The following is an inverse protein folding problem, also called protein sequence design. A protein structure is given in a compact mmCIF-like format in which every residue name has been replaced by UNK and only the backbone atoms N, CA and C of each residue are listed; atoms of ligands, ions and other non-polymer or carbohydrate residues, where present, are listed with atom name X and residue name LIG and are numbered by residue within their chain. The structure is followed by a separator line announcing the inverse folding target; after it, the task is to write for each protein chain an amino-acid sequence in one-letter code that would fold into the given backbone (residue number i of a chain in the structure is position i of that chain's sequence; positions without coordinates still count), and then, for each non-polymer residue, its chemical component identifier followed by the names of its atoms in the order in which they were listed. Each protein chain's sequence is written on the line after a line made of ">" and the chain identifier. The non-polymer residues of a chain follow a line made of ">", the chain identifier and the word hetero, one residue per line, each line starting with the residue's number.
data_IF_738628471240
#
_entry.id   IF_738628471240
#
_cell.length_a   1.000
_cell.length_b   1.000
_cell.length_c   1.000
_cell.angle_alpha   90.00
_cell.angle_beta   90.00
_cell.angle_gamma   90.00
#
_symmetry.space_group_name_H-M   'P 1'
#
loop_
_entity.id
_entity.type
_entity.pdbx_description
1 polymer ?
#
# COMPACT_ATOMS: atom_id res chain seq x y z
N UNK A 1 1.10 -5.13 12.59
CA UNK A 1 0.78 -5.46 12.07
C UNK A 1 2.29 -6.88 11.37
N UNK A 2 1.51 -7.92 10.83
CA UNK A 2 2.46 -8.78 10.21
C UNK A 2 2.69 -8.60 8.97
N UNK A 3 3.17 -9.03 7.80
CA UNK A 3 3.80 -8.94 6.58
C UNK A 3 2.16 -9.57 6.15
N UNK A 4 1.65 -10.57 6.12
CA UNK A 4 0.61 -10.61 5.70
C UNK A 4 -0.11 -9.62 5.68
N UNK A 5 -0.94 -9.22 6.93
CA UNK A 5 -1.69 -7.69 6.99
C UNK A 5 -1.62 -6.73 6.40
N UNK A 6 0.06 -6.77 5.85
CA UNK A 6 0.60 -5.62 5.31
C UNK A 6 0.65 -5.52 4.05
N UNK A 7 0.66 -6.79 3.61
CA UNK A 7 0.21 -7.07 2.19
C UNK A 7 -1.35 -6.99 1.84
N UNK A 8 -2.34 -7.82 2.54
CA UNK A 8 -3.30 -7.62 2.68
C UNK A 8 -4.15 -6.19 2.60
N UNK A 9 -3.06 -5.13 3.33
CA UNK A 9 -3.38 -4.05 3.28
C UNK A 9 -3.49 -3.00 2.13
N UNK A 10 -2.70 -3.69 1.58
CA UNK A 10 -1.72 -3.33 0.40
C UNK A 10 -2.74 -3.82 -1.12
N UNK A 11 -3.35 -4.65 -0.83
CA UNK A 11 -4.32 -5.18 -1.61
C UNK A 11 -5.61 -4.32 -2.03
N UNK A 12 -6.27 -4.01 -0.81
CA UNK A 12 -7.55 -3.78 -0.82
C UNK A 12 -7.07 -2.54 -0.75
N UNK A 13 -5.98 -1.75 -1.00
CA UNK A 13 -6.00 -0.22 -1.31
C UNK A 13 -6.32 0.02 -2.48
N UNK A 14 -5.31 -0.90 -3.36
CA UNK A 14 -5.32 -0.72 -4.51
C UNK A 14 -6.51 -1.76 -5.66
N UNK A 15 -7.65 -2.10 -4.75
CA UNK A 15 -8.72 -3.21 -5.47
C UNK A 15 -8.02 -3.88 -6.36
N UNK A 16 -6.71 -4.62 -5.20
CA UNK A 16 -6.20 -6.03 -6.09
C UNK A 16 -6.58 -7.15 -5.09
N UNK A 17 -6.63 -8.46 -6.15
CA UNK A 17 -7.07 -9.92 -5.21
C UNK A 17 -5.27 -10.33 -5.16
N UNK A 18 -5.19 -11.61 -4.23
CA UNK A 18 -4.31 -12.54 -4.33
C UNK A 18 -3.88 -13.15 -5.36
N UNK A 19 -4.50 -12.98 -6.17
CA UNK A 19 -4.35 -13.71 -7.62
C UNK A 19 -3.60 -13.16 -8.75
N UNK A 20 -3.75 -11.69 -8.41
CA UNK A 20 -3.29 -10.32 -9.26
C UNK A 20 -2.25 -10.14 -8.91
N UNK A 21 -1.71 -9.89 -7.23
CA UNK A 21 -0.19 -10.37 -6.67
C UNK A 21 0.41 -11.75 -7.16
N UNK A 22 -0.01 -12.29 -7.18
CA UNK A 22 0.35 -13.51 -7.81
C UNK A 22 0.96 -13.56 -9.12
N UNK A 23 0.26 -13.40 -9.85
CA UNK A 23 0.38 -12.50 -11.45
C UNK A 23 1.91 -12.07 -11.68
N UNK A 24 1.38 -10.94 -10.90
CA UNK A 24 2.36 -9.60 -11.02
C UNK A 24 3.42 -10.27 -10.41
N UNK A 25 3.93 -11.39 -9.60
CA UNK A 25 4.93 -11.24 -8.78
C UNK A 25 5.66 -12.93 -9.93
N UNK A 26 4.71 -13.12 -10.57
CA UNK A 26 5.47 -14.41 -11.23
C UNK A 26 5.45 -16.12 -10.06
N UNK A 27 4.29 -15.43 -9.40
CA UNK A 27 4.30 -16.71 -8.68
C UNK A 27 3.66 -17.49 -8.08
N UNK A 28 2.92 -18.79 -8.12
CA UNK A 28 1.79 -19.51 -8.23
C UNK A 28 1.07 -19.05 -6.75
N UNK A 29 -0.13 -18.69 -7.11
CA UNK A 29 -1.11 -18.24 -6.35
C UNK A 29 -1.46 -19.56 -5.12
N UNK A 30 -1.24 -20.59 -5.09
CA UNK A 30 -1.34 -21.15 -3.94
C UNK A 30 -0.14 -21.01 -3.24
N UNK A 31 1.11 -20.71 -3.69
CA UNK A 31 2.33 -20.71 -2.92
C UNK A 31 1.98 -19.16 -2.09
N UNK A 32 1.94 -18.35 -2.50
CA UNK A 32 0.99 -17.19 -2.31
C UNK A 32 0.30 -17.46 -0.87
N UNK A 33 -0.51 -17.45 -1.38
CA UNK A 33 -1.85 -17.66 -0.63
C UNK A 33 -0.89 -18.69 1.05
N UNK A 34 -0.18 -19.45 0.62
CA UNK A 34 0.16 -20.23 1.90
C UNK A 34 1.56 -19.86 2.67
N UNK A 35 1.71 -18.62 1.88
CA UNK A 35 2.79 -17.73 2.91
C UNK A 35 2.29 -16.44 3.39
N UNK A 36 1.09 -16.05 2.73
CA UNK A 36 -0.17 -14.83 3.74
C UNK A 36 -0.41 -15.92 4.58
N UNK A 37 -1.15 -17.10 4.62
CA UNK A 37 -1.70 -17.80 5.63
C UNK A 37 -1.01 -18.10 7.02
N UNK A 38 0.26 -18.10 7.07
CA UNK A 38 1.44 -18.39 7.70
C UNK A 38 1.82 -19.42 7.64
N UNK A 39 1.47 -20.59 6.46
CA UNK A 39 1.60 -21.94 6.21
C UNK A 39 2.98 -21.87 5.54
N UNK A 40 3.39 -21.51 4.97
CA UNK A 40 4.83 -21.56 4.43
C UNK A 40 5.53 -20.08 4.97
N UNK A 41 6.79 -20.36 5.09
CA UNK A 41 7.61 -18.60 5.21
C UNK A 41 8.04 -17.95 3.94
N UNK A 42 7.82 -16.65 4.24
CA UNK A 42 8.11 -15.74 3.07
C UNK A 42 9.97 -16.17 2.61
N UNK A 43 9.83 -16.29 1.28
CA UNK A 43 11.58 -16.81 0.76
C UNK A 43 11.81 -15.59 0.45
N UNK A 44 13.32 -15.59 0.00
CA UNK A 44 14.06 -14.50 -0.48
C UNK A 44 13.48 -14.30 -2.08
N UNK A 45 13.33 -14.74 -2.67
CA UNK A 45 12.56 -14.44 -4.16
C UNK A 45 11.52 -13.75 -3.78
N UNK A 46 10.46 -14.15 -2.87
CA UNK A 46 9.44 -13.56 -2.83
C UNK A 46 9.38 -11.67 -2.71
N UNK A 47 10.61 -11.73 -1.45
CA UNK A 47 11.22 -9.90 -1.48
C UNK A 47 11.57 -9.48 -2.49
N UNK A 48 12.39 -10.41 -3.49
CA UNK A 48 12.64 -9.84 -4.51
C UNK A 48 11.95 -9.80 -5.60
N UNK A 49 11.17 -10.74 -5.97
CA UNK A 49 10.30 -10.20 -6.59
C UNK A 49 9.21 -9.05 -6.54
N UNK A 50 8.44 -8.80 -5.05
CA UNK A 50 8.07 -7.48 -4.81
C UNK A 50 8.66 -6.45 -4.73
N UNK A 51 10.23 -6.39 -4.71
CA UNK A 51 11.07 -5.15 -4.62
C UNK A 51 10.79 -4.41 -6.66
N UNK A 52 11.36 -5.55 -6.95
CA UNK A 52 11.45 -5.37 -8.25
C UNK A 52 9.85 -4.61 -9.03
N UNK A 53 8.98 -5.58 -8.72
CA UNK A 53 7.38 -5.62 -9.06
C UNK A 53 6.46 -4.60 -8.69
N UNK A 54 6.79 -3.97 -6.95
CA UNK A 54 6.19 -3.17 -6.33
C UNK A 54 6.85 -2.41 -5.23
N UNK A 55 7.91 -1.77 -6.36
CA UNK A 55 8.82 -0.37 -5.58
C UNK A 55 8.17 0.64 -4.66
N UNK A 56 6.63 0.96 -4.81
CA UNK A 56 5.63 1.44 -3.79
C UNK A 56 6.02 0.70 -2.48
N UNK A 57 6.46 -0.72 -2.40
CA UNK A 57 6.09 -1.03 -0.73
C UNK A 57 7.83 -0.77 -0.49
N UNK A 58 8.14 -0.18 0.70
CA UNK A 58 9.19 -0.41 1.23
C UNK A 58 9.25 -1.53 2.43
N UNK A 59 10.17 -2.41 1.65
CA UNK A 59 10.78 -3.66 2.13
C UNK A 59 11.06 -3.59 4.05
N UNK A 60 11.99 -2.46 3.99
CA UNK A 60 12.30 -2.41 5.68
C UNK A 60 11.19 -2.39 6.50
N UNK A 61 9.92 -1.02 5.75
CA UNK A 61 8.50 -1.02 6.56
C UNK A 61 7.94 -1.96 6.81
N UNK A 62 7.44 -3.06 5.84
CA UNK A 62 7.22 -4.42 5.39
C UNK A 62 7.70 -5.23 6.52
N UNK A 63 8.72 -5.56 6.85
CA UNK A 63 9.40 -6.42 7.78
C UNK A 63 9.53 -6.18 9.20
N UNK A 64 9.83 -4.69 9.69
CA UNK A 64 9.22 -3.64 10.68
C UNK A 64 7.67 -3.76 11.68
N UNK A 65 7.64 -4.72 12.52
CA UNK A 65 6.44 -5.08 13.23
C UNK A 65 6.18 -3.98 14.07
N UNK A 66 6.89 -2.84 13.97
CA UNK A 66 6.73 -1.45 14.92
C UNK A 66 5.91 -0.50 13.96
N UNK A 67 5.84 -1.12 12.77
CA UNK A 67 4.78 -0.09 11.81
C UNK A 67 4.16 -0.84 11.15
N UNK A 68 3.20 -0.13 11.13
CA UNK A 68 1.40 -0.73 11.09
C UNK A 68 1.05 0.33 9.71
N UNK A 69 1.36 1.22 9.33
CA UNK A 69 0.30 1.71 8.00
C UNK A 69 1.25 2.71 7.34
N UNK A 70 2.69 3.12 7.53
CA UNK A 70 3.33 3.67 6.71
C UNK A 70 4.71 2.56 5.89
N UNK A 71 4.61 1.67 5.00
CA UNK A 71 5.52 1.00 4.37
C UNK A 71 5.00 0.65 3.30
N UNK A 72 4.49 2.48 2.88
CA UNK A 72 4.50 2.40 1.17
C UNK A 72 5.31 3.61 1.36
N UNK A 73 5.95 3.29 0.13
CA UNK A 73 7.10 5.03 -0.35
C UNK A 73 5.82 5.98 -1.01
N UNK A 74 5.94 7.13 -0.37
CA UNK A 74 5.38 8.73 -1.04
C UNK A 74 5.59 8.90 -2.44
N UNK A 75 6.75 7.75 -3.06
CA UNK A 75 6.70 8.13 -4.45
C UNK A 75 6.07 6.84 -5.19
N UNK A 76 5.16 5.52 -4.96
CA UNK A 76 4.26 4.97 -5.25
C UNK A 76 3.22 5.91 -6.75
N UNK A 77 2.91 5.10 -7.69
CA UNK A 77 2.40 5.29 -8.72
C UNK A 77 1.04 6.13 -7.88
N UNK A 78 0.94 7.42 -8.21
CA UNK A 78 -0.20 8.23 -7.68
C UNK A 78 -1.62 7.77 -8.33
N UNK A 79 -2.14 6.60 -7.07
CA UNK A 79 -3.48 6.29 -7.28
C UNK A 79 -4.08 7.80 -7.75
N UNK A 80 -5.29 7.51 -8.83
CA UNK A 80 -6.21 9.28 -9.22
C UNK A 80 -6.63 9.83 -7.84
N UNK A 81 -7.16 9.04 -7.04
CA UNK A 81 -7.86 8.95 -6.22
C UNK A 81 -6.84 10.26 -4.76
N UNK A 82 -5.56 9.75 -4.69
CA UNK A 82 -4.53 10.93 -4.08
C UNK A 82 -4.58 11.86 -4.69
N UNK A 83 -4.62 11.95 -5.79
CA UNK A 83 -4.71 13.49 -6.59
C UNK A 83 -5.37 14.29 -6.38
N UNK A 84 -6.92 13.45 -6.39
CA UNK A 84 -8.20 14.00 -6.19
C UNK A 84 -8.22 14.61 -4.50
N UNK A 85 -7.74 13.70 -3.58
CA UNK A 85 -7.66 14.43 -2.42
C UNK A 85 -6.89 15.67 -1.66
N UNK A 86 -5.77 15.41 -2.44
CA UNK A 86 -5.20 16.79 -2.74
C UNK A 86 -5.80 17.72 -3.07
N UNK A 87 -6.66 17.64 -3.97
CA UNK A 87 -6.93 18.69 -4.45
C UNK A 87 -8.22 19.15 -3.55
N UNK A 88 -8.98 18.28 -3.11
CA UNK A 88 -9.74 18.40 -1.96
C UNK A 88 -9.77 19.07 -0.71
N UNK A 89 -8.58 19.35 -0.14
CA UNK A 89 -7.33 19.37 0.53
C UNK A 89 -7.03 20.91 0.29
N UNK A 90 -6.93 20.73 -0.99
CA UNK A 90 -6.34 22.57 -1.45
C UNK A 90 -7.84 23.37 -1.27
N UNK A 91 -9.21 22.50 -1.70
CA UNK A 91 -10.44 23.51 -1.49
C UNK A 91 -10.57 23.78 -0.60
N UNK A 92 -10.82 22.90 0.22
CA UNK A 92 -10.96 22.94 2.04
C UNK A 92 -10.56 24.32 2.58
N UNK A 93 -9.19 24.19 2.45
CA UNK A 93 -8.25 25.25 3.13
C UNK A 93 -8.53 26.71 2.19
N UNK A 94 -9.14 26.72 1.22
CA UNK A 94 -9.55 28.29 0.61
C UNK A 94 -11.06 28.19 1.27
N UNK A 95 -11.82 27.54 0.95
CA UNK A 95 -13.41 27.58 2.22
C UNK A 95 -12.98 28.02 3.83
N UNK A 96 -12.10 27.29 4.63
CA UNK A 96 -11.27 27.79 6.06
C UNK A 96 -10.77 29.13 5.74
N UNK A 97 -10.38 29.56 5.11
CA UNK A 97 -9.58 31.08 4.63
C UNK A 97 -10.80 32.15 4.26
N UNK A 98 -12.21 31.97 3.66
CA UNK A 98 -13.19 32.41 3.58
C UNK A 98 -14.03 33.10 4.49
N UNK A 99 -14.55 31.64 4.99
CA UNK A 99 -15.49 31.25 6.41
C UNK A 99 -14.51 31.82 7.56
N UNK A 100 -12.75 32.67 7.57
CA UNK A 100 -12.37 33.18 8.84
C UNK A 100 -12.75 34.50 8.52
N UNK A 101 -12.67 34.88 6.87
CA UNK A 101 -12.98 35.99 7.07
C UNK A 101 -14.29 37.28 6.57
N UNK A 102 -15.38 35.94 6.98
CA UNK A 102 -16.57 36.57 6.87
C UNK A 102 -17.32 36.45 8.45
N UNK A 103 -16.28 35.73 9.32
CA UNK A 103 -16.67 35.88 11.21
C UNK A 103 -16.19 37.43 10.76
N UNK A 104 -17.42 38.21 10.86
CA UNK A 104 -18.14 39.86 11.71
C UNK A 104 -18.21 39.77 12.50
#
# INVERSE_FOLDING_TARGET
>A
MTISEKIYHYLRINDLQVKDLAEKLDINRVTLSAMLNGRNRFSQDFFEALNENCPEIDLNALVNKNVDVDFLNEEGPKNPDSERIKELEKSLKEIKKILNKTKI
#
